data_IF_621497210965
#
_entry.id   IF_621497210965
#
_cell.length_a   1.000
_cell.length_b   1.000
_cell.length_c   1.000
_cell.angle_alpha   90.00
_cell.angle_beta   90.00
_cell.angle_gamma   90.00
#
_symmetry.space_group_name_H-M   'P 1'
#
loop_
_entity.id
_entity.type
_entity.pdbx_description
1 polymer ?
#
# COMPACT_ATOMS: atom_id res chain seq x y z
N UNK A 1 -28.09 -8.76 14.02
CA UNK A 1 -27.08 -7.96 14.81
C UNK A 1 -25.76 -8.75 13.95
N UNK A 2 -25.15 -7.82 12.89
CA UNK A 2 -24.37 -8.57 11.88
C UNK A 2 -23.18 -7.56 11.51
N UNK A 3 -23.99 -5.97 11.26
CA UNK A 3 -22.84 -5.04 11.27
C UNK A 3 -21.97 -4.63 12.01
N UNK A 4 -22.51 -4.82 13.07
CA UNK A 4 -22.05 -3.79 14.20
C UNK A 4 -20.47 -4.67 15.03
N UNK A 5 -20.73 -6.12 14.92
CA UNK A 5 -19.42 -7.07 14.92
C UNK A 5 -18.36 -6.79 14.09
N UNK A 6 -19.00 -6.77 13.08
CA UNK A 6 -17.99 -6.53 11.52
C UNK A 6 -17.29 -5.61 11.69
N UNK A 7 -17.72 -4.13 12.23
CA UNK A 7 -17.08 -3.05 12.73
C UNK A 7 -16.25 -3.28 13.55
N UNK A 8 -17.03 -3.60 14.86
CA UNK A 8 -16.15 -4.00 16.05
C UNK A 8 -14.86 -4.72 15.95
N UNK A 9 -15.18 -6.02 15.10
CA UNK A 9 -13.32 -7.17 15.02
C UNK A 9 -12.99 -6.57 13.87
N UNK A 10 -13.39 -5.67 13.49
CA UNK A 10 -12.04 -4.42 12.51
C UNK A 10 -11.63 -3.16 13.11
N UNK A 11 -12.49 -3.08 14.01
CA UNK A 11 -11.76 -1.99 15.02
C UNK A 11 -10.95 -2.40 16.15
N UNK A 12 -11.17 -3.89 16.35
CA UNK A 12 -10.66 -4.14 17.89
C UNK A 12 -9.32 -5.19 17.02
N UNK A 13 -9.41 -5.59 16.46
CA UNK A 13 -8.29 -6.72 15.83
C UNK A 13 -7.13 -5.99 14.38
N UNK A 14 -8.09 -4.78 13.82
CA UNK A 14 -7.09 -4.21 12.91
C UNK A 14 -6.05 -4.04 12.88
N UNK A 15 -4.91 -4.81 12.18
CA UNK A 15 -3.23 -4.84 11.64
C UNK A 15 -3.98 -3.39 10.54
N UNK A 16 -3.44 -2.13 11.19
CA UNK A 16 -3.61 -1.10 10.05
C UNK A 16 -2.61 -1.18 8.69
N UNK A 17 -1.32 -2.01 8.73
CA UNK A 17 -1.20 -2.33 7.56
C UNK A 17 -1.56 -3.87 6.67
N UNK A 18 -3.15 -3.94 6.74
CA UNK A 18 -3.93 -4.86 6.19
C UNK A 18 -4.54 -3.34 5.34
N UNK A 19 -5.03 -2.74 6.26
CA UNK A 19 -5.62 -1.73 5.96
C UNK A 19 -4.88 -1.21 4.56
N UNK A 20 -3.87 -0.21 4.74
CA UNK A 20 -3.00 0.26 3.89
C UNK A 20 -2.31 -0.88 2.83
N UNK A 21 -2.43 -2.21 2.62
CA UNK A 21 -2.43 -3.31 1.58
C UNK A 21 -2.94 -3.61 0.90
N UNK A 22 -4.56 -2.97 1.87
CA UNK A 22 -5.85 -3.08 0.54
C UNK A 22 -6.09 -1.92 -0.36
N UNK A 23 -5.77 -0.81 0.77
CA UNK A 23 -6.15 0.14 -0.39
C UNK A 23 -5.19 0.49 -0.76
N UNK A 24 -3.40 -0.04 -1.40
CA UNK A 24 -2.53 -0.52 -2.08
C UNK A 24 -2.87 -1.08 -3.27
N UNK A 25 -3.29 -1.99 -2.74
CA UNK A 25 -3.82 -3.08 -4.03
C UNK A 25 -5.08 -2.24 -4.86
N UNK A 26 -6.09 -1.97 -4.10
CA UNK A 26 -7.03 -1.36 -4.84
C UNK A 26 -6.84 0.05 -5.70
N UNK A 27 -5.84 0.81 -5.37
CA UNK A 27 -5.01 2.15 -5.75
C UNK A 27 -4.39 1.61 -7.49
N UNK A 28 -3.54 0.39 -6.87
CA UNK A 28 -2.49 -0.36 -8.08
C UNK A 28 -3.61 -0.63 -8.93
N UNK A 29 -4.63 -1.53 -8.80
CA UNK A 29 -5.58 -2.04 -9.70
C UNK A 29 -6.08 -0.79 -10.21
N UNK A 30 -6.99 -0.04 -9.70
CA UNK A 30 -7.41 1.42 -10.14
C UNK A 30 -6.58 2.43 -11.06
N UNK A 31 -5.45 2.04 -10.89
CA UNK A 31 -4.08 2.77 -12.00
C UNK A 31 -4.12 1.88 -12.98
N UNK A 32 -4.38 1.11 -13.40
CA UNK A 32 -3.73 -0.33 -14.29
C UNK A 32 -4.81 0.50 -15.55
N UNK A 33 -5.70 0.82 -15.33
CA UNK A 33 -6.88 1.02 -16.56
C UNK A 33 -6.28 2.40 -17.24
N UNK A 34 -5.19 3.18 -16.42
CA UNK A 34 -4.90 4.13 -16.88
C UNK A 34 -3.77 4.22 -17.98
N UNK A 35 -2.80 2.83 -18.20
CA UNK A 35 -2.20 2.32 -18.54
C UNK A 35 -0.55 3.42 -18.81
N UNK A 36 -0.51 4.16 -17.53
CA UNK A 36 0.32 5.12 -17.66
C UNK A 36 1.37 4.18 -16.83
N UNK A 37 2.85 3.86 -17.11
CA UNK A 37 4.03 3.93 -15.80
C UNK A 37 4.30 4.37 -15.14
N UNK A 38 4.55 5.68 -15.20
CA UNK A 38 4.14 7.24 -14.49
C UNK A 38 3.97 6.83 -13.54
N UNK A 39 2.15 7.13 -13.42
CA UNK A 39 1.29 6.68 -12.60
C UNK A 39 1.47 5.44 -11.50
N UNK A 40 1.90 4.50 -11.99
CA UNK A 40 2.15 3.09 -11.68
C UNK A 40 3.69 3.37 -10.49
N UNK A 41 4.49 4.07 -11.28
CA UNK A 41 5.74 4.15 -10.38
C UNK A 41 5.46 5.11 -9.37
N UNK A 42 4.84 6.28 -9.33
CA UNK A 42 4.78 6.96 -8.57
C UNK A 42 2.95 6.68 -7.27
N UNK A 43 2.75 5.86 -7.75
CA UNK A 43 2.05 4.88 -7.11
C UNK A 43 2.30 4.05 -5.84
N UNK A 44 3.28 3.41 -6.57
CA UNK A 44 4.45 2.26 -5.94
C UNK A 44 4.88 2.92 -4.78
N UNK A 45 5.36 4.04 -5.63
CA UNK A 45 6.81 4.73 -4.27
C UNK A 45 6.03 5.60 -3.07
N UNK A 46 4.62 5.97 -3.78
CA UNK A 46 3.94 6.37 -2.65
C UNK A 46 3.77 5.71 -1.48
N UNK A 47 2.90 4.60 -1.87
CA UNK A 47 2.46 3.78 -0.90
C UNK A 47 4.02 3.11 0.10
N UNK A 48 5.00 3.01 -1.02
CA UNK A 48 6.32 2.64 -0.29
C UNK A 48 6.71 3.29 1.24
N UNK A 49 6.61 4.39 0.84
CA UNK A 49 6.75 5.66 1.60
C UNK A 49 5.81 5.60 3.51
N UNK A 50 4.57 5.33 2.77
CA UNK A 50 3.69 5.01 3.86
C UNK A 50 3.98 3.76 4.38
N UNK A 51 4.50 2.89 3.84
CA UNK A 51 4.39 1.55 4.68
C UNK A 51 5.78 2.10 5.73
N UNK A 52 6.70 2.75 5.36
CA UNK A 52 7.86 2.76 6.00
C UNK A 52 7.60 3.75 6.92
N UNK A 53 6.80 4.34 6.57
CA UNK A 53 6.58 5.92 7.94
C UNK A 53 5.46 4.95 8.98
N UNK A 54 4.72 3.80 9.01
CA UNK A 54 3.66 3.53 9.52
C UNK A 54 4.43 3.15 10.53
N UNK A 55 4.25 3.26 12.00
CA UNK A 55 4.80 2.63 13.13
C UNK A 55 4.63 1.05 13.38
N UNK A 56 6.00 0.56 13.86
CA UNK A 56 5.97 -0.67 14.03
C UNK A 56 4.78 -1.80 14.96
N UNK A 57 4.28 -0.44 16.08
CA UNK A 57 3.74 -0.72 16.71
C UNK A 57 2.21 -1.00 16.52
N UNK A 58 1.51 -0.59 14.97
CA UNK A 58 0.86 -0.56 14.18
C UNK A 58 0.35 -1.20 13.32
N UNK A 59 2.11 -1.44 12.55
CA UNK A 59 1.30 -2.67 11.46
C UNK A 59 2.50 -3.51 11.75
N UNK A 60 2.29 -4.84 11.90
CA UNK A 60 3.85 -6.32 11.71
C UNK A 60 4.86 -5.69 11.22
N UNK A 61 5.92 -6.29 11.56
CA UNK A 61 7.27 -5.50 10.79
C UNK A 61 7.46 -5.99 9.17
N UNK A 62 6.88 -6.92 8.94
CA UNK A 62 7.05 -7.39 6.93
C UNK A 62 6.37 -6.14 6.05
N UNK A 63 5.43 -5.37 7.00
CA UNK A 63 4.30 -4.31 5.84
C UNK A 63 6.03 -3.24 5.91
N UNK A 64 6.84 -3.05 6.69
CA UNK A 64 7.83 -2.33 6.52
C UNK A 64 8.81 -2.70 5.51
N UNK A 65 9.16 -3.88 5.42
CA UNK A 65 9.63 -4.41 4.45
C UNK A 65 9.24 -4.47 3.28
N UNK A 66 8.04 -4.75 3.13
CA UNK A 66 7.42 -4.54 1.95
C UNK A 66 7.23 -3.06 1.80
N UNK A 67 7.31 -2.05 2.62
CA UNK A 67 7.38 -0.77 2.40
C UNK A 67 8.98 -0.30 1.43
N UNK A 68 9.62 -0.59 1.95
CA UNK A 68 11.21 -0.40 1.48
C UNK A 68 11.53 -1.04 0.38
N UNK A 69 11.06 -2.29 -0.24
CA UNK A 69 11.03 -3.17 -1.75
C UNK A 69 10.25 -2.09 -2.77
N UNK A 70 9.05 -1.52 -1.82
CA UNK A 70 8.30 -0.20 -3.01
C UNK A 70 8.76 0.73 -3.00
N UNK A 71 9.78 1.48 -2.07
CA UNK A 71 10.80 2.38 -2.30
C UNK A 71 11.65 2.35 -3.08
N UNK A 72 12.03 1.41 -3.53
CA UNK A 72 13.38 0.62 -4.68
C UNK A 72 12.70 0.45 -6.08
N UNK A 73 11.43 -0.10 -6.04
CA UNK A 73 10.90 -0.55 -7.41
C UNK A 73 10.40 0.48 -7.62
N UNK A 74 9.11 1.26 -6.97
CA UNK A 74 8.79 2.36 -7.49
C UNK A 74 9.10 3.44 -8.63
N UNK A 75 10.51 3.66 -7.50
CA UNK A 75 11.03 4.80 -9.28
C UNK A 75 11.84 3.67 -10.19
N UNK A 76 12.23 2.87 -9.84
CA UNK A 76 12.40 1.93 -11.04
C UNK A 76 11.29 2.13 -12.20
N UNK A 77 10.04 1.71 -11.62
CA UNK A 77 9.08 1.41 -12.90
C UNK A 77 8.56 2.89 -13.51
N UNK A 78 8.72 3.95 -12.21
CA UNK A 78 8.76 5.68 -13.47
C UNK A 78 9.59 5.81 -14.17
N UNK A 79 11.16 5.61 -13.93
CA UNK A 79 11.55 5.58 -15.09
C UNK A 79 12.04 5.16 -16.07
N UNK A 80 11.29 3.81 -15.71
CA UNK A 80 11.26 2.88 -17.12
C UNK A 80 9.99 2.90 -17.86
N UNK A 81 9.61 4.17 -17.90
CA UNK A 81 8.08 4.32 -18.07
C UNK A 81 8.73 5.47 -19.52
N UNK A 82 9.73 6.00 -19.70
CA UNK A 82 9.91 7.23 -20.53
C UNK A 82 10.72 6.51 -21.75
N UNK A 83 10.14 5.21 -22.25
CA UNK A 83 10.18 5.20 -23.94
C UNK A 83 8.62 4.73 -23.99
#
# INVERSE_FOLDING_TARGET
>A
MLPLQLVDTFLLDYNIGQALLLVFVLSTVGTLPLKSRHILGINATLFGLIFLLTPVTLAKPHYMFLGITLLVVGPIVYVSGRR
#
